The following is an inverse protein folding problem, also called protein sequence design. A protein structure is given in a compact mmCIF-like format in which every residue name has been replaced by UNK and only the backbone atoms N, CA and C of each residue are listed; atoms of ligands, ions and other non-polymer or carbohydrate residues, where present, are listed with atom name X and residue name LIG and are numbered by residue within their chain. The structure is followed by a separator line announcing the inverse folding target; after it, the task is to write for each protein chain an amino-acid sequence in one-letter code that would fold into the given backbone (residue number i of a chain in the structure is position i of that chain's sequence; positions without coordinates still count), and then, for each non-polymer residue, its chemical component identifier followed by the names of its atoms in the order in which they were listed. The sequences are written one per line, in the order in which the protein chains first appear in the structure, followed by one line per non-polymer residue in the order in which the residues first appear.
data_IF_281928126615
#
_entry.id   IF_281928126615
#
_cell.length_a   1.000
_cell.length_b   1.000
_cell.length_c   1.000
_cell.angle_alpha   90.00
_cell.angle_beta   90.00
_cell.angle_gamma   90.00
#
_symmetry.space_group_name_H-M   'P 1'
#
loop_
_entity.id
_entity.type
_entity.pdbx_description
1 polymer ?
#
# COMPACT_ATOMS: atom_id res chain seq x y z
N UNK A 1 -44.17 -47.98 20.24
CA UNK A 1 -43.01 -47.59 21.36
C UNK A 1 -41.75 -46.99 20.63
N UNK A 2 -41.36 -46.01 20.77
CA UNK A 2 -39.90 -45.79 19.94
C UNK A 2 -39.31 -45.63 18.61
N UNK A 3 -39.08 -44.98 18.13
CA UNK A 3 -38.08 -44.22 17.03
C UNK A 3 -36.46 -45.36 17.81
N UNK A 4 -35.25 -45.06 15.84
CA UNK A 4 -35.68 -43.98 15.13
C UNK A 4 -35.17 -44.45 13.35
N UNK A 5 -36.09 -43.39 13.23
CA UNK A 5 -34.99 -42.94 11.71
C UNK A 5 -33.73 -41.94 11.50
N UNK A 6 -33.03 -42.09 11.63
CA UNK A 6 -31.71 -41.00 11.89
C UNK A 6 -30.84 -40.75 10.89
N UNK A 7 -30.58 -39.68 10.02
CA UNK A 7 -29.52 -39.04 9.90
C UNK A 7 -28.38 -40.03 9.01
N UNK A 8 -29.00 -39.72 7.42
CA UNK A 8 -28.24 -40.25 6.44
C UNK A 8 -28.33 -38.54 5.37
N UNK A 9 -28.73 -37.60 5.43
CA UNK A 9 -29.42 -36.56 4.74
C UNK A 9 -28.76 -35.40 5.37
N UNK A 10 -27.96 -35.06 5.97
CA UNK A 10 -27.53 -33.88 6.75
C UNK A 10 -26.17 -33.75 6.45
N UNK A 11 -25.27 -34.47 5.74
CA UNK A 11 -23.46 -35.03 5.57
C UNK A 11 -22.86 -34.10 4.67
N UNK A 12 -23.45 -34.32 3.50
CA UNK A 12 -23.45 -33.93 1.91
C UNK A 12 -23.37 -32.74 1.37
N UNK A 13 -23.85 -31.97 2.29
CA UNK A 13 -24.19 -29.98 1.88
C UNK A 13 -23.62 -29.36 2.47
N UNK A 14 -22.52 -29.65 3.40
CA UNK A 14 -22.04 -29.19 4.56
C UNK A 14 -20.25 -29.36 3.62
N UNK A 15 -20.00 -29.17 2.31
CA UNK A 15 -18.49 -29.22 1.98
C UNK A 15 -18.19 -28.66 0.45
N UNK A 16 -19.15 -27.68 0.41
CA UNK A 16 -19.50 -26.45 -0.77
C UNK A 16 -19.03 -25.05 -0.16
N UNK A 17 -19.80 -24.93 1.26
CA UNK A 17 -18.98 -23.49 1.68
C UNK A 17 -17.88 -23.04 1.98
N UNK A 18 -16.53 -23.95 1.64
CA UNK A 18 -14.89 -23.89 1.49
C UNK A 18 -14.58 -23.25 0.96
N UNK A 19 -14.74 -23.13 -0.25
CA UNK A 19 -14.24 -22.51 -1.15
C UNK A 19 -15.02 -20.55 -1.35
N UNK A 20 -15.74 -20.86 -0.38
CA UNK A 20 -15.67 -18.69 -0.92
C UNK A 20 -14.62 -17.89 -0.02
N UNK A 21 -13.63 -18.61 0.67
CA UNK A 21 -12.40 -17.67 0.87
C UNK A 21 -12.04 -16.63 0.29
N UNK A 22 -12.61 -15.64 0.52
CA UNK A 22 -12.93 -14.24 -0.10
C UNK A 22 -11.12 -14.31 -0.57
N UNK A 23 -11.27 -13.88 -1.77
CA UNK A 23 -10.22 -13.41 -2.74
C UNK A 23 -10.05 -11.78 -1.95
N UNK A 24 -9.01 -11.67 -1.45
CA UNK A 24 -8.38 -10.35 -0.76
C UNK A 24 -7.95 -9.71 -2.01
N UNK A 25 -8.71 -8.94 -2.42
CA UNK A 25 -8.43 -7.90 -3.84
C UNK A 25 -7.18 -7.42 -2.96
N UNK A 26 -6.01 -7.30 -3.65
CA UNK A 26 -5.26 -6.59 -3.23
C UNK A 26 -5.48 -5.06 -3.88
N UNK A 27 -5.07 -3.94 -3.23
CA UNK A 27 -5.39 -2.59 -3.51
C UNK A 27 -3.95 -1.85 -4.77
N UNK A 28 -4.48 -0.70 -4.55
CA UNK A 28 -2.73 0.26 -5.83
C UNK A 28 -3.00 1.26 -5.07
N UNK A 29 -1.50 1.64 -4.44
CA UNK A 29 -1.26 2.97 -3.79
C UNK A 29 0.21 3.62 -5.69
N UNK A 30 -1.01 4.76 -5.95
CA UNK A 30 -0.41 5.82 -7.33
C UNK A 30 -0.28 6.88 -6.52
N UNK A 31 0.49 7.77 -7.13
CA UNK A 31 0.62 9.47 -6.50
C UNK A 31 1.51 10.00 -7.96
N UNK A 32 1.61 11.09 -7.28
CA UNK A 32 2.93 11.70 -8.07
C UNK A 32 3.68 12.77 -7.12
N UNK A 33 4.88 13.02 -7.83
CA UNK A 33 5.90 13.67 -6.94
C UNK A 33 6.29 14.72 -7.33
N UNK A 34 5.91 15.96 -6.46
CA UNK A 34 5.90 17.39 -7.13
C UNK A 34 7.09 18.15 -5.98
N UNK A 35 7.97 18.99 -7.15
CA UNK A 35 8.68 19.67 -6.31
C UNK A 35 7.96 21.00 -5.42
N UNK A 36 8.73 21.69 -4.46
CA UNK A 36 7.95 22.95 -3.72
C UNK A 36 7.08 23.87 -4.75
N UNK A 37 7.50 23.54 -5.92
CA UNK A 37 6.95 24.65 -7.02
C UNK A 37 5.92 24.06 -7.81
N UNK A 38 5.49 22.90 -7.47
CA UNK A 38 4.65 22.19 -7.80
C UNK A 38 4.88 21.35 -9.36
N UNK A 39 5.84 21.48 -9.93
CA UNK A 39 6.65 20.96 -11.01
C UNK A 39 6.70 19.22 -10.80
N UNK A 40 6.28 18.45 -11.84
CA UNK A 40 6.75 17.08 -11.53
C UNK A 40 8.23 16.25 -11.67
N UNK A 41 8.53 16.21 -10.38
CA UNK A 41 9.97 15.26 -10.01
C UNK A 41 9.89 13.65 -10.63
N UNK A 42 10.87 14.14 -12.03
CA UNK A 42 10.75 12.54 -12.31
C UNK A 42 11.81 12.08 -11.49
N UNK A 43 11.98 10.73 -11.74
CA UNK A 43 12.94 9.64 -10.99
C UNK A 43 13.45 9.80 -9.46
N UNK A 44 12.30 10.63 -9.23
CA UNK A 44 11.92 10.69 -7.44
C UNK A 44 12.42 8.82 -7.00
N UNK A 45 12.97 9.05 -5.37
CA UNK A 45 12.66 8.02 -5.45
C UNK A 45 11.30 7.77 -3.98
N UNK A 46 10.62 7.18 -4.08
CA UNK A 46 9.30 6.92 -3.22
C UNK A 46 9.83 5.55 -2.31
N UNK A 47 9.72 6.02 -1.11
CA UNK A 47 9.91 5.16 -0.35
C UNK A 47 8.34 4.81 0.59
N UNK A 48 7.62 3.59 0.57
CA UNK A 48 6.30 3.05 1.62
C UNK A 48 6.75 1.86 2.22
N UNK A 49 5.92 2.08 3.53
CA UNK A 49 5.67 1.22 4.77
C UNK A 49 4.52 1.04 5.06
N UNK A 50 4.34 -0.35 5.43
CA UNK A 50 3.46 -0.62 6.77
C UNK A 50 3.42 0.59 7.89
N UNK A 51 2.32 1.06 8.34
CA UNK A 51 1.97 2.11 9.61
C UNK A 51 2.87 1.64 10.51
N UNK A 52 2.90 0.61 10.47
CA UNK A 52 4.00 -0.46 12.02
C UNK A 52 5.58 -0.08 11.56
N UNK A 53 5.97 0.30 10.54
CA UNK A 53 7.45 0.58 10.25
C UNK A 53 7.75 -0.78 9.79
N UNK A 54 7.27 -1.54 9.45
CA UNK A 54 7.80 -2.91 8.93
C UNK A 54 7.66 -2.57 7.52
N UNK A 55 8.67 -3.87 6.86
CA UNK A 55 9.02 -3.70 5.59
C UNK A 55 9.14 -2.51 4.34
N UNK A 56 10.05 -1.32 4.75
CA UNK A 56 10.27 -0.26 3.91
C UNK A 56 10.92 -1.15 2.48
N UNK A 57 10.11 -0.34 1.45
CA UNK A 57 9.94 -0.71 0.42
C UNK A 57 10.42 0.51 -0.44
N UNK A 58 10.96 0.80 -1.87
CA UNK A 58 11.43 1.47 -2.57
C UNK A 58 10.41 1.47 -4.28
N UNK A 59 10.17 2.28 -4.61
CA UNK A 59 9.58 2.56 -5.98
C UNK A 59 10.47 3.82 -7.15
N UNK A 60 10.63 4.22 -8.11
CA UNK A 60 10.88 4.94 -8.63
C UNK A 60 9.61 5.82 -9.32
N UNK A 61 9.59 7.40 -9.33
CA UNK A 61 8.50 7.98 -10.75
C UNK A 61 9.58 7.41 -12.10
N UNK A 62 8.03 7.86 -13.08
CA UNK A 62 8.43 7.31 -14.55
C UNK A 62 8.84 9.49 -14.83
N UNK A 63 8.98 9.70 -16.02
CA UNK A 63 9.13 10.26 -16.45
C UNK A 63 7.98 11.83 -16.16
N UNK A 64 6.83 11.49 -15.91
CA UNK A 64 5.68 12.71 -15.68
C UNK A 64 5.64 12.64 -13.84
N UNK A 65 7.27 12.33 -13.45
CA UNK A 65 6.78 12.43 -11.95
C UNK A 65 5.79 11.62 -11.20
N UNK A 66 5.28 10.56 -11.83
CA UNK A 66 4.11 9.35 -11.38
C UNK A 66 4.42 8.32 -11.12
N UNK A 67 4.21 7.69 -10.03
CA UNK A 67 4.12 6.37 -9.23
C UNK A 67 3.48 5.64 -9.75
N UNK A 68 3.19 4.07 -9.11
CA UNK A 68 2.43 3.33 -9.09
C UNK A 68 2.94 1.63 -8.80
N UNK A 69 2.19 1.54 -6.90
CA UNK A 69 2.71 0.53 -6.50
C UNK A 69 0.98 -0.31 -6.71
N UNK A 70 1.45 -1.82 -7.38
CA UNK A 70 -0.06 -2.81 -7.27
C UNK A 70 0.54 -3.86 -6.42
N UNK A 71 -0.23 -4.47 -5.71
CA UNK A 71 0.04 -5.83 -5.29
C UNK A 71 -0.12 -5.62 -3.81
N UNK A 72 -0.95 -4.49 -3.25
CA UNK A 72 -0.59 -3.47 -1.74
C UNK A 72 -1.81 -4.07 -1.22
N UNK A 73 -1.25 -5.15 0.29
CA UNK A 73 -2.48 -5.47 0.83
C UNK A 73 -3.42 -4.62 1.29
N UNK A 74 -4.54 -4.57 1.64
CA UNK A 74 -5.39 -3.76 2.41
C UNK A 74 -4.86 -2.99 3.25
N UNK A 75 -4.53 -1.94 4.02
CA UNK A 75 -4.20 -1.31 5.08
C UNK A 75 -3.42 0.12 5.13
N UNK A 76 -3.37 0.66 6.40
CA UNK A 76 -2.53 1.95 7.21
C UNK A 76 -1.30 2.26 6.35
N UNK A 77 -0.70 3.10 5.16
CA UNK A 77 0.76 3.20 5.13
C UNK A 77 1.11 4.24 5.48
N UNK A 78 2.41 4.40 5.30
CA UNK A 78 3.45 5.18 5.58
C UNK A 78 4.16 5.46 3.89
N UNK A 79 4.10 7.13 3.82
CA UNK A 79 4.72 7.24 2.22
C UNK A 79 5.68 8.28 2.09
N UNK A 80 6.78 8.78 1.56
CA UNK A 80 7.53 9.43 1.40
C UNK A 80 8.87 9.58 -0.05
N UNK A 81 8.73 10.55 -0.09
CA UNK A 81 9.55 10.89 -1.55
C UNK A 81 10.89 11.42 -1.54
N UNK A 82 11.83 10.91 -1.94
CA UNK A 82 13.51 11.83 -2.57
C UNK A 82 13.69 12.03 -3.44
N UNK A 83 14.25 13.11 -4.12
CA UNK A 83 14.87 13.54 -5.33
C UNK A 83 15.24 15.16 -5.47
N UNK A 84 16.30 15.49 -6.04
CA UNK A 84 16.90 16.45 -6.30
C UNK A 84 17.49 16.97 -5.21
N UNK A 85 18.39 16.08 -4.08
CA UNK A 85 18.53 16.67 -2.77
C UNK A 85 18.00 16.79 -1.70
N UNK A 86 16.29 16.74 -2.11
CA UNK A 86 15.48 16.89 -1.43
C UNK A 86 14.21 16.00 -0.78
N UNK A 87 13.77 16.03 -0.03
CA UNK A 87 12.56 14.83 0.56
C UNK A 87 11.50 15.46 0.97
N UNK A 88 9.95 14.88 0.66
CA UNK A 88 8.90 15.42 1.31
C UNK A 88 8.72 15.11 2.39
N UNK A 89 8.12 15.52 3.61
CA UNK A 89 7.73 14.98 4.59
C UNK A 89 6.49 13.62 4.55
N UNK A 90 6.86 12.99 5.63
CA UNK A 90 6.12 11.53 5.88
C UNK A 90 4.52 11.85 5.46
N UNK A 91 3.94 11.56 4.59
CA UNK A 91 2.83 11.31 4.67
C UNK A 91 2.34 9.87 5.53
N UNK A 92 1.57 10.15 6.37
CA UNK A 92 0.91 8.93 7.15
C UNK A 92 -0.73 8.65 6.97
N UNK A 93 -0.81 7.27 7.05
CA UNK A 93 -1.86 6.85 7.45
C UNK A 93 -2.66 6.79 5.91
N UNK A 94 -1.59 6.70 5.44
CA UNK A 94 -2.27 6.54 3.67
C UNK A 94 -3.33 5.35 3.84
N UNK A 95 -5.01 5.15 3.64
CA UNK A 95 -5.20 3.96 3.57
C UNK A 95 -5.24 3.50 2.06
N UNK A 96 -4.90 2.51 1.81
CA UNK A 96 -5.49 1.77 0.79
C UNK A 96 -6.28 0.55 0.87
N UNK A 97 -7.47 0.73 0.20
CA UNK A 97 -8.87 -0.33 0.25
C UNK A 97 -8.55 -1.57 -0.66
N UNK A 98 -8.97 -2.87 -0.07
CA UNK A 98 -9.04 -3.35 -1.03
C UNK A 98 -9.34 -3.71 -2.38
N UNK A 99 -8.91 -3.84 -3.66
CA UNK A 99 -9.30 -3.95 -5.22
C UNK A 99 -9.34 -2.62 -5.84
N UNK A 100 -8.83 -1.61 -4.60
CA UNK A 100 -8.83 0.08 -5.21
C UNK A 100 -8.04 0.48 -4.67
N UNK A 101 -8.03 1.59 -5.96
CA UNK A 101 -6.81 3.00 -5.66
C UNK A 101 -6.53 3.77 -4.62
N UNK A 102 -5.66 3.68 -4.43
CA UNK A 102 -5.09 5.16 -3.07
C UNK A 102 -4.65 6.17 -4.00
N UNK A 103 -4.96 7.44 -3.66
CA UNK A 103 -3.90 7.90 -4.61
C UNK A 103 -3.22 8.99 -3.44
N UNK A 104 -1.86 9.71 -4.13
CA UNK A 104 -1.04 10.24 -2.79
C UNK A 104 0.12 11.66 -3.67
N UNK A 105 -0.16 12.49 -3.10
CA UNK A 105 0.49 13.82 -3.91
C UNK A 105 1.53 14.45 -2.71
N UNK A 106 3.28 13.88 -3.26
CA UNK A 106 4.10 14.20 -2.31
C UNK A 106 5.16 15.18 -2.92
N UNK A 107 5.30 16.48 -1.43
CA UNK A 107 5.78 17.15 -2.01
C UNK A 107 7.54 17.54 -1.70
N UNK A 108 8.39 17.61 -2.61
CA UNK A 108 9.94 18.00 -2.10
C UNK A 108 10.17 18.99 -1.59
N UNK A 109 10.04 19.37 -0.11
CA UNK A 109 9.79 20.94 0.44
C UNK A 109 11.13 20.91 1.63
N UNK A 110 11.70 19.76 2.02
CA UNK A 110 12.74 19.24 2.80
C UNK A 110 14.39 19.06 2.48
N UNK A 111 15.50 19.77 2.98
CA UNK A 111 16.45 19.40 2.04
C UNK A 111 17.01 18.22 3.07
N UNK A 112 17.69 17.08 1.91
CA UNK A 112 17.79 15.83 2.54
C UNK A 112 19.02 15.98 3.65
N UNK A 113 18.93 15.84 4.57
CA UNK A 113 20.08 15.73 5.52
C UNK A 113 20.94 14.86 5.14
N UNK A 114 22.35 15.10 5.27
CA UNK A 114 23.48 14.40 4.95
C UNK A 114 23.75 13.86 6.03
N UNK A 115 23.48 12.14 5.42
CA UNK A 115 23.47 10.95 6.53
C UNK A 115 25.05 10.86 6.77
N UNK A 116 25.11 11.54 8.36
CA UNK A 116 26.43 11.75 9.00
C UNK A 116 26.57 12.13 9.79
N UNK A 117 27.09 11.19 11.06
CA UNK A 117 27.04 11.30 12.43
C UNK A 117 25.95 10.89 12.84
N UNK A 118 25.38 9.92 13.71
CA UNK A 118 25.11 9.35 14.95
C UNK A 118 26.32 8.92 15.13
N UNK A 119 27.54 8.75 15.81
CA UNK A 119 28.64 8.21 16.91
C UNK A 119 27.46 7.47 17.49
#
# INVERSE_FOLDING_TARGET
MRKPRFAALAFALLWLAAFAYGATREGILDGVVLSGKGTPVAFAEVFWQTADGRAPHAVRTNGSGRFRIAGISQGLYEVRAQGLGMTSEWEHNVWVPAGHVASVTLRLTHRTARSGSRK
#
